data_IF_621624096965
#
_entry.id   IF_621624096965
#
_cell.length_a   1.000
_cell.length_b   1.000
_cell.length_c   1.000
_cell.angle_alpha   90.00
_cell.angle_beta   90.00
_cell.angle_gamma   90.00
#
_symmetry.space_group_name_H-M   'P 1'
#
loop_
_entity.id
_entity.type
_entity.pdbx_description
1 polymer ?
#
# COMPACT_ATOMS: atom_id res chain seq x y z
N UNK A 1 -46.57 37.91 -26.12
CA UNK A 1 -48.43 38.17 -25.63
C UNK A 1 -48.88 36.75 -24.88
N UNK A 2 -48.81 37.08 -23.65
CA UNK A 2 -49.08 35.87 -22.74
C UNK A 2 -50.33 35.34 -22.50
N UNK A 3 -50.24 34.30 -22.72
CA UNK A 3 -51.84 33.50 -22.21
C UNK A 3 -51.45 32.83 -20.73
N UNK A 4 -52.03 33.75 -20.04
CA UNK A 4 -52.42 33.16 -18.69
C UNK A 4 -53.73 32.53 -18.59
N UNK A 5 -53.91 30.81 -18.81
CA UNK A 5 -54.56 30.30 -18.12
C UNK A 5 -54.87 30.12 -16.70
N UNK A 6 -56.04 30.33 -16.07
CA UNK A 6 -56.17 29.45 -14.62
C UNK A 6 -57.15 28.59 -14.93
N UNK A 7 -57.16 27.69 -13.71
CA UNK A 7 -57.89 26.46 -13.51
C UNK A 7 -58.10 26.65 -12.02
N UNK A 8 -59.08 27.36 -11.75
CA UNK A 8 -59.51 27.01 -10.29
C UNK A 8 -60.39 25.34 -10.25
N UNK A 9 -59.85 24.45 -9.39
CA UNK A 9 -60.40 23.55 -9.08
C UNK A 9 -59.77 23.50 -7.42
N UNK A 10 -61.23 23.89 -6.28
CA UNK A 10 -61.24 24.04 -5.04
C UNK A 10 -60.74 22.30 -5.01
N UNK A 11 -60.30 22.18 -4.18
CA UNK A 11 -60.12 20.80 -3.00
C UNK A 11 -59.12 20.52 -2.37
N UNK A 12 -59.48 20.28 -0.58
CA UNK A 12 -58.66 19.66 0.34
C UNK A 12 -56.68 19.68 0.50
N UNK A 13 -56.76 20.65 0.92
CA UNK A 13 -55.32 20.27 1.88
C UNK A 13 -54.72 18.45 2.46
N UNK A 14 -53.45 18.07 1.42
CA UNK A 14 -52.84 17.15 2.01
C UNK A 14 -51.56 17.48 1.23
N UNK A 15 -50.27 17.47 1.55
CA UNK A 15 -49.15 17.21 1.57
C UNK A 15 -48.74 16.17 1.14
N UNK A 16 -49.22 15.08 0.25
CA UNK A 16 -48.60 13.92 0.10
C UNK A 16 -47.55 14.10 -0.82
N UNK A 17 -46.28 14.69 -0.34
CA UNK A 17 -45.43 14.33 -1.52
C UNK A 17 -44.87 12.76 -1.38
N UNK A 18 -45.71 12.00 -2.55
CA UNK A 18 -45.01 10.60 -2.62
C UNK A 18 -43.63 10.91 -3.56
N UNK A 19 -42.80 11.01 -2.59
CA UNK A 19 -41.46 10.47 -2.57
C UNK A 19 -41.33 9.09 -2.88
N UNK A 20 -40.85 8.86 -4.40
CA UNK A 20 -40.89 7.24 -4.58
C UNK A 20 -39.17 7.17 -3.92
N UNK A 21 -39.13 6.64 -2.70
CA UNK A 21 -38.00 5.88 -2.40
C UNK A 21 -37.44 5.33 -2.73
N UNK A 22 -36.72 5.28 -4.02
CA UNK A 22 -36.70 4.01 -4.27
C UNK A 22 -35.36 3.23 -3.41
N UNK A 23 -35.87 1.43 -3.23
CA UNK A 23 -35.19 0.84 -1.71
C UNK A 23 -33.76 0.74 -2.39
N UNK A 24 -32.85 1.82 -1.70
CA UNK A 24 -31.46 1.47 -1.80
C UNK A 24 -31.06 -0.19 -1.28
N UNK A 25 -30.83 -1.29 -2.22
CA UNK A 25 -30.31 -2.40 -1.55
C UNK A 25 -29.65 -2.58 -0.50
N UNK A 26 -29.86 -3.35 0.86
CA UNK A 26 -29.14 -3.45 1.97
C UNK A 26 -28.12 -3.50 1.56
N UNK A 27 -26.58 -2.48 2.24
CA UNK A 27 -25.17 -2.62 1.83
C UNK A 27 -24.81 -3.84 2.70
N UNK A 28 -24.74 -5.25 1.84
CA UNK A 28 -24.14 -6.16 2.65
C UNK A 28 -23.23 -6.07 3.71
N UNK A 29 -23.89 -6.13 5.06
CA UNK A 29 -22.46 -6.04 5.71
C UNK A 29 -21.93 -7.67 5.52
N UNK A 30 -20.51 -7.47 5.04
CA UNK A 30 -19.60 -8.16 5.03
C UNK A 30 -19.00 -9.64 5.69
N UNK A 31 -19.48 -9.30 7.32
CA UNK A 31 -18.53 -10.32 8.49
C UNK A 31 -19.80 -10.99 8.19
N UNK A 32 -20.98 -11.77 7.46
CA UNK A 32 -21.55 -12.90 6.89
C UNK A 32 -21.24 -13.93 6.13
N UNK A 33 -20.43 -12.97 5.39
CA UNK A 33 -19.46 -14.26 4.25
C UNK A 33 -18.64 -15.27 5.07
N UNK A 34 -19.09 -16.43 4.85
CA UNK A 34 -18.16 -17.78 5.71
C UNK A 34 -17.12 -17.43 5.55
N UNK A 35 -16.11 -17.18 6.52
CA UNK A 35 -14.61 -17.34 6.78
C UNK A 35 -14.20 -18.23 5.32
N UNK A 36 -14.31 -19.08 5.24
CA UNK A 36 -14.00 -19.84 3.98
C UNK A 36 -14.21 -19.65 2.84
N UNK A 37 -15.18 -18.60 2.46
CA UNK A 37 -15.45 -18.55 1.47
C UNK A 37 -14.60 -16.90 0.71
N UNK A 38 -13.75 -16.13 1.87
CA UNK A 38 -13.36 -14.97 2.19
C UNK A 38 -12.04 -15.17 1.83
N UNK A 39 -11.39 -16.82 2.27
CA UNK A 39 -9.97 -17.29 2.20
C UNK A 39 -9.93 -17.92 0.69
N UNK A 40 -11.21 -18.51 0.33
CA UNK A 40 -11.08 -19.07 -0.71
C UNK A 40 -10.65 -18.03 -1.74
N UNK A 41 -11.69 -16.79 -1.45
CA UNK A 41 -11.74 -15.38 -2.58
C UNK A 41 -10.45 -15.06 -2.64
N UNK A 42 -9.87 -14.74 -1.24
CA UNK A 42 -8.54 -14.35 -0.96
C UNK A 42 -7.22 -15.27 -1.63
N UNK A 43 -7.11 -16.78 -1.53
CA UNK A 43 -5.99 -17.60 -1.93
C UNK A 43 -6.50 -17.48 -3.62
N UNK A 44 -7.83 -17.27 -4.28
CA UNK A 44 -8.04 -17.60 -6.03
C UNK A 44 -7.38 -16.04 -6.03
N UNK A 45 -7.75 -14.86 -5.61
CA UNK A 45 -7.32 -13.49 -5.95
C UNK A 45 -5.41 -13.69 -6.29
N UNK A 46 -4.93 -14.52 -5.23
CA UNK A 46 -3.50 -14.79 -5.15
C UNK A 46 -2.43 -15.52 -5.99
N UNK A 47 -3.62 -16.60 -6.51
CA UNK A 47 -3.45 -17.66 -6.92
C UNK A 47 -3.53 -17.33 -8.43
N UNK A 48 -4.53 -16.39 -8.99
CA UNK A 48 -4.65 -15.67 -10.11
C UNK A 48 -3.41 -14.56 -9.93
N UNK A 49 -3.18 -13.91 -9.64
CA UNK A 49 -2.01 -12.64 -9.43
C UNK A 49 -0.65 -13.56 -9.47
N UNK A 50 -0.24 -14.65 -8.76
CA UNK A 50 0.93 -15.61 -8.37
C UNK A 50 1.00 -16.05 -10.17
N UNK A 51 0.29 -16.61 -10.97
CA UNK A 51 0.26 -16.94 -12.00
C UNK A 51 0.76 -15.88 -13.30
N UNK A 52 -0.19 -14.66 -12.99
CA UNK A 52 0.12 -13.49 -14.22
C UNK A 52 1.21 -12.68 -13.40
N UNK A 53 2.05 -12.83 -12.40
CA UNK A 53 3.39 -12.71 -11.72
C UNK A 53 4.21 -13.74 -11.88
N UNK A 54 4.99 -14.24 -13.03
CA UNK A 54 5.76 -15.03 -13.37
C UNK A 54 6.59 -14.51 -12.59
N UNK A 55 7.51 -15.08 -11.52
CA UNK A 55 8.58 -14.87 -11.08
C UNK A 55 9.66 -15.05 -11.55
N UNK A 56 10.01 -14.17 -12.84
CA UNK A 56 11.17 -14.77 -13.54
C UNK A 56 12.15 -13.11 -12.58
N UNK A 57 13.56 -13.50 -13.45
CA UNK A 57 14.70 -12.66 -12.75
C UNK A 57 14.81 -11.10 -12.63
N UNK A 58 13.23 -10.74 -13.59
CA UNK A 58 13.26 -9.42 -13.46
C UNK A 58 11.68 -9.13 -12.48
N UNK A 59 11.10 -10.18 -11.93
CA UNK A 59 10.14 -9.34 -10.68
C UNK A 59 10.62 -8.47 -9.78
N UNK A 60 10.00 -7.18 -9.50
CA UNK A 60 10.90 -6.68 -8.62
C UNK A 60 12.03 -5.95 -9.05
N UNK A 61 12.57 -6.07 -10.40
CA UNK A 61 13.12 -5.04 -10.79
C UNK A 61 13.00 -4.05 -12.37
N UNK A 62 11.60 -4.51 -12.55
CA UNK A 62 11.03 -3.77 -13.74
C UNK A 62 10.25 -2.71 -13.03
N UNK A 63 10.18 -1.86 -13.91
CA UNK A 63 9.67 -0.10 -13.53
C UNK A 63 8.69 0.11 -15.04
N UNK A 64 7.40 0.72 -14.69
CA UNK A 64 6.77 0.70 -15.76
C UNK A 64 7.11 2.51 -15.95
N UNK A 65 7.31 3.03 -17.23
CA UNK A 65 7.41 4.34 -17.15
C UNK A 65 6.38 4.77 -17.65
N UNK A 66 5.67 5.79 -16.50
CA UNK A 66 4.69 6.35 -16.91
C UNK A 66 4.95 8.02 -17.59
N UNK A 67 4.58 8.62 -18.84
CA UNK A 67 4.03 9.78 -19.29
C UNK A 67 5.43 10.66 -19.83
N UNK A 68 6.52 9.66 -20.55
CA UNK A 68 7.64 9.26 -20.91
C UNK A 68 8.90 9.80 -20.31
N UNK A 69 8.90 10.06 -18.95
CA UNK A 69 10.35 10.01 -18.22
C UNK A 69 10.22 9.32 -17.57
N UNK A 70 11.94 8.59 -18.43
CA UNK A 70 12.73 7.65 -18.71
C UNK A 70 13.34 8.50 -17.09
N UNK A 71 13.72 9.23 -17.37
CA UNK A 71 14.65 9.83 -15.47
C UNK A 71 13.94 9.68 -14.61
N UNK A 72 12.75 10.01 -14.19
CA UNK A 72 12.36 9.35 -13.17
C UNK A 72 11.82 8.20 -12.98
N UNK A 73 11.58 7.14 -14.02
CA UNK A 73 11.57 5.82 -13.83
C UNK A 73 13.01 4.89 -13.93
N UNK A 74 14.11 5.46 -14.22
CA UNK A 74 15.89 4.65 -13.57
C UNK A 74 15.62 5.38 -12.31
N UNK A 75 15.30 6.84 -11.51
CA UNK A 75 15.44 6.93 -10.25
C UNK A 75 14.84 5.59 -9.32
N UNK A 76 13.36 5.85 -9.57
CA UNK A 76 12.45 4.49 -9.12
C UNK A 76 12.98 3.59 -8.72
N UNK A 77 13.72 2.60 -10.22
CA UNK A 77 14.29 1.41 -10.28
C UNK A 77 15.18 1.50 -9.30
N UNK A 78 16.72 2.26 -9.26
CA UNK A 78 17.75 2.34 -8.64
C UNK A 78 16.91 2.73 -7.11
N UNK A 79 16.29 3.26 -6.73
CA UNK A 79 15.87 3.08 -5.28
C UNK A 79 15.20 1.98 -5.06
N UNK A 80 14.60 0.98 -5.99
CA UNK A 80 13.67 -0.44 -5.57
C UNK A 80 14.88 -1.51 -5.33
N UNK A 81 16.09 -1.47 -6.23
CA UNK A 81 17.60 -2.17 -6.29
C UNK A 81 17.94 -1.69 -5.05
N UNK A 82 18.19 -0.77 -4.41
CA UNK A 82 19.05 -0.74 -3.35
C UNK A 82 18.15 -0.56 -1.65
N UNK A 83 16.58 -0.70 -2.31
CA UNK A 83 15.61 -1.05 -1.13
C UNK A 83 16.09 -2.69 -0.93
N UNK A 84 15.80 -3.55 -1.72
CA UNK A 84 16.33 -5.21 -1.97
C UNK A 84 17.48 -5.49 -2.03
N UNK A 85 18.67 -4.54 -2.17
CA UNK A 85 20.09 -4.82 -1.36
C UNK A 85 20.84 -5.99 -3.00
N UNK A 86 19.75 -5.60 -3.89
CA UNK A 86 20.54 -6.18 -5.39
C UNK A 86 21.87 -5.70 -5.42
N UNK A 87 22.55 -4.39 -5.40
CA UNK A 87 23.88 -3.82 -5.81
C UNK A 87 24.81 -5.10 -4.65
N UNK A 88 24.29 -4.37 -3.05
CA UNK A 88 25.19 -5.16 -2.30
C UNK A 88 25.40 -6.00 -2.21
N UNK A 89 24.22 -6.85 -2.58
CA UNK A 89 24.84 -8.77 -2.98
C UNK A 89 25.40 -9.29 -4.14
N UNK A 90 25.30 -8.50 -5.36
CA UNK A 90 26.26 -8.48 -6.46
C UNK A 90 27.73 -8.50 -6.23
N UNK A 91 27.91 -7.12 -5.46
CA UNK A 91 29.08 -6.56 -5.01
C UNK A 91 29.83 -7.98 -4.35
N UNK A 92 29.02 -8.58 -3.25
CA UNK A 92 29.21 -9.52 -2.06
C UNK A 92 29.89 -10.91 -2.62
N UNK A 93 28.69 -11.07 -3.74
CA UNK A 93 29.05 -12.44 -4.24
C UNK A 93 30.09 -12.86 -5.41
N UNK A 94 30.28 -11.50 -5.72
CA UNK A 94 31.90 -12.02 -6.49
C UNK A 94 32.81 -12.21 -6.48
N UNK A 95 33.42 -12.47 -5.25
CA UNK A 95 33.99 -13.23 -4.63
C UNK A 95 33.45 -14.55 -3.77
N UNK A 96 33.94 -15.76 -3.72
CA UNK A 96 34.02 -16.71 -2.96
C UNK A 96 34.58 -16.07 -1.47
N UNK A 97 33.56 -16.35 0.01
CA UNK A 97 34.00 -15.94 1.14
C UNK A 97 33.91 -17.36 1.72
N UNK A 98 34.98 -17.23 2.73
CA UNK A 98 34.33 -18.37 3.60
C UNK A 98 33.80 -18.25 4.84
N UNK A 99 32.86 -19.28 5.01
CA UNK A 99 31.69 -19.16 5.78
C UNK A 99 31.78 -18.57 7.17
N UNK A 100 32.94 -18.57 7.61
CA UNK A 100 34.10 -18.48 8.98
C UNK A 100 33.55 -16.84 9.45
N UNK A 101 34.15 -15.86 7.80
CA UNK A 101 33.94 -14.59 7.75
C UNK A 101 32.72 -14.08 7.59
N UNK A 102 31.96 -14.67 6.84
CA UNK A 102 30.95 -14.41 6.35
C UNK A 102 30.03 -14.26 7.77
N UNK A 103 30.04 -15.54 8.70
CA UNK A 103 29.64 -15.50 10.00
C UNK A 103 29.46 -14.26 10.97
N UNK A 104 31.02 -14.00 11.12
CA UNK A 104 31.34 -12.73 11.83
C UNK A 104 31.15 -11.82 11.26
N UNK A 105 31.00 -11.34 9.94
CA UNK A 105 30.79 -10.29 9.56
C UNK A 105 28.93 -9.94 9.31
N UNK A 106 28.03 -10.63 9.07
CA UNK A 106 26.70 -10.56 9.39
C UNK A 106 26.32 -10.63 11.19
N UNK A 107 27.84 -11.06 11.90
CA UNK A 107 27.36 -10.97 13.25
C UNK A 107 27.53 -9.31 13.91
N UNK A 108 28.67 -8.87 13.37
CA UNK A 108 28.91 -7.59 13.37
C UNK A 108 27.90 -6.27 12.85
N UNK A 109 27.50 -6.42 11.77
CA UNK A 109 26.29 -6.07 11.34
C UNK A 109 25.18 -6.20 11.86
N UNK A 110 24.53 -7.04 12.78
CA UNK A 110 23.59 -6.94 13.41
C UNK A 110 23.81 -6.37 14.23
N UNK A 111 25.20 -6.30 15.29
CA UNK A 111 25.07 -5.24 16.39
C UNK A 111 25.07 -4.08 16.07
N UNK A 112 26.19 -3.76 14.21
CA UNK A 112 25.94 -2.42 14.61
C UNK A 112 24.29 -1.55 14.28
N UNK A 113 23.68 -2.72 13.51
CA UNK A 113 22.04 -2.08 12.97
C UNK A 113 21.61 -1.74 14.55
N UNK A 114 21.52 -3.03 15.30
CA UNK A 114 20.60 -2.97 16.91
C UNK A 114 21.00 -1.61 17.68
N UNK A 115 22.67 -1.58 17.81
CA UNK A 115 23.17 -0.19 18.55
C UNK A 115 23.02 1.08 17.53
N UNK A 116 22.90 1.17 17.10
CA UNK A 116 22.08 2.09 15.66
C UNK A 116 21.01 2.87 16.11
N UNK A 117 19.83 1.58 16.24
CA UNK A 117 18.52 1.81 16.44
C UNK A 117 18.79 2.55 18.16
N UNK A 118 19.12 1.39 18.69
CA UNK A 118 18.94 1.84 20.54
C UNK A 118 19.83 3.94 20.48
N UNK A 119 20.87 3.98 19.88
CA UNK A 119 21.65 5.01 20.41
C UNK A 119 20.45 6.22 19.35
N UNK A 120 19.60 6.01 18.04
CA UNK A 120 18.81 6.86 17.72
C UNK A 120 17.44 6.92 18.17
N UNK A 121 17.44 6.04 19.39
CA UNK A 121 15.95 6.05 20.55
C UNK A 121 16.33 7.07 21.58
N UNK A 122 17.75 7.07 21.69
CA UNK A 122 18.47 7.37 22.83
C UNK A 122 17.95 9.14 22.98
N UNK A 123 18.49 9.49 21.55
CA UNK A 123 19.42 10.60 21.26
C UNK A 123 17.45 11.48 20.88
N UNK A 124 16.52 10.64 20.53
CA UNK A 124 15.39 11.29 20.40
C UNK A 124 14.50 11.80 21.52
N UNK A 125 14.46 10.53 22.46
CA UNK A 125 14.43 10.82 23.38
C UNK A 125 14.70 12.50 24.35
N UNK A 126 16.35 12.46 24.42
CA UNK A 126 16.80 13.81 24.77
C UNK A 126 16.57 14.54 23.85
N UNK A 127 16.17 14.50 22.73
CA UNK A 127 15.49 15.71 22.04
C UNK A 127 13.98 16.06 22.25
N UNK A 128 13.29 14.78 22.66
CA UNK A 128 12.34 15.55 23.11
C UNK A 128 12.38 16.01 24.63
N UNK A 129 12.91 15.42 25.49
CA UNK A 129 13.21 16.31 27.23
C UNK A 129 13.52 17.76 26.55
N UNK A 130 14.85 18.17 25.68
CA UNK A 130 15.24 19.12 25.36
C UNK A 130 13.79 20.44 24.76
N UNK A 131 13.11 19.31 24.22
CA UNK A 131 12.04 20.52 23.14
C UNK A 131 11.04 21.00 24.25
N UNK A 132 11.01 19.95 25.61
CA UNK A 132 9.94 19.98 26.44
C UNK A 132 10.24 21.48 27.74
N UNK A 133 11.62 21.59 27.47
CA UNK A 133 12.69 22.78 28.17
C UNK A 133 12.96 22.60 29.89
N UNK A 134 12.91 20.72 30.23
CA UNK A 134 13.92 20.96 31.33
C UNK A 134 15.39 20.64 30.73
#
# INVERSE_FOLDING_TARGET
>A
MAAIRFNSTSEGRTWATSIQIDAHAPKSNPIMENIDALWKRHSEIFESERLLTARDAYSGRTVEIQGGDIALGAKMLDKMLAQNGVPRDWFQNRRHKQKGDERRRLKSLRHRRRFKHEVGKMVQLVQQIRRRGS
#
